data_IF_573930877260
#
_entry.id   IF_573930877260
#
_cell.length_a   1.000
_cell.length_b   1.000
_cell.length_c   1.000
_cell.angle_alpha   90.00
_cell.angle_beta   90.00
_cell.angle_gamma   90.00
#
_symmetry.space_group_name_H-M   'P 1'
#
loop_
_entity.id
_entity.type
_entity.pdbx_description
1 polymer ?
#
# COMPACT_ATOMS: atom_id res chain seq x y z
N UNK A 1 -49.90 34.29 -18.77
CA UNK A 1 -47.93 34.48 -17.53
C UNK A 1 -47.64 32.36 -17.84
N UNK A 2 -46.84 32.53 -18.93
CA UNK A 2 -45.78 31.22 -18.33
C UNK A 2 -44.68 31.25 -17.46
N UNK A 3 -44.64 30.28 -16.31
CA UNK A 3 -43.47 30.54 -15.82
C UNK A 3 -42.53 29.56 -16.27
N UNK A 4 -41.19 29.81 -16.96
CA UNK A 4 -40.40 28.99 -17.34
C UNK A 4 -39.55 28.07 -15.96
N UNK A 5 -39.48 27.00 -16.10
CA UNK A 5 -38.38 26.44 -15.07
C UNK A 5 -36.92 26.70 -15.46
N UNK A 6 -36.22 26.81 -14.55
CA UNK A 6 -34.85 27.21 -14.47
C UNK A 6 -34.51 26.17 -14.15
N UNK A 7 -33.74 25.35 -14.97
CA UNK A 7 -32.83 23.96 -14.91
C UNK A 7 -31.14 24.57 -14.79
N UNK A 8 -30.96 23.90 -12.84
CA UNK A 8 -29.15 24.43 -13.36
C UNK A 8 -28.46 23.34 -14.06
N UNK A 9 -27.46 24.38 -14.58
CA UNK A 9 -26.89 23.74 -15.54
C UNK A 9 -25.50 23.07 -14.70
N UNK A 10 -25.42 21.41 -15.12
CA UNK A 10 -24.56 21.02 -14.84
C UNK A 10 -23.31 21.27 -15.45
N UNK A 11 -22.33 21.99 -15.19
CA UNK A 11 -21.27 21.78 -16.18
C UNK A 11 -20.49 20.59 -16.56
N UNK A 12 -20.74 20.27 -17.71
CA UNK A 12 -19.49 18.82 -18.20
C UNK A 12 -18.07 19.53 -17.98
N UNK A 13 -17.13 18.97 -16.80
CA UNK A 13 -16.15 19.40 -16.49
C UNK A 13 -15.46 19.25 -18.09
N UNK A 14 -14.97 20.16 -19.16
CA UNK A 14 -14.44 20.23 -20.34
C UNK A 14 -13.02 19.66 -20.05
N UNK A 15 -12.54 18.62 -20.65
CA UNK A 15 -11.42 18.02 -20.67
C UNK A 15 -10.70 18.71 -21.81
N UNK A 16 -9.91 19.81 -21.03
CA UNK A 16 -8.49 20.17 -22.62
C UNK A 16 -8.16 19.65 -23.12
N UNK A 17 -8.23 19.44 -24.49
CA UNK A 17 -7.58 18.69 -25.89
C UNK A 17 -6.26 19.42 -25.53
N UNK A 18 -5.10 18.50 -25.13
CA UNK A 18 -4.01 18.94 -25.30
C UNK A 18 -3.21 18.88 -23.83
N UNK A 19 -3.55 18.21 -22.75
CA UNK A 19 -2.92 17.72 -21.39
C UNK A 19 -2.58 15.66 -21.55
N UNK A 20 -1.41 16.39 -22.40
CA UNK A 20 -0.73 14.63 -22.71
C UNK A 20 -0.94 13.81 -20.86
N UNK A 21 -1.10 13.05 -20.80
CA UNK A 21 -1.08 12.31 -19.55
C UNK A 21 0.56 12.04 -18.80
N UNK A 22 0.97 13.48 -18.17
CA UNK A 22 2.15 12.89 -17.54
C UNK A 22 2.67 12.28 -17.34
N UNK A 23 4.02 11.72 -17.55
CA UNK A 23 4.58 10.41 -17.37
C UNK A 23 4.94 10.64 -15.81
N UNK A 24 4.41 10.29 -14.95
CA UNK A 24 5.06 9.44 -14.07
C UNK A 24 6.10 9.42 -13.71
N UNK A 25 7.15 8.61 -14.69
CA UNK A 25 8.14 8.84 -14.55
C UNK A 25 9.02 9.73 -13.92
N UNK A 26 9.73 9.99 -12.83
CA UNK A 26 10.43 10.56 -12.96
C UNK A 26 11.65 11.07 -13.52
N UNK A 27 11.78 11.97 -13.98
CA UNK A 27 12.88 12.23 -15.09
C UNK A 27 14.23 11.62 -14.40
N UNK A 28 14.74 10.69 -15.68
CA UNK A 28 16.34 10.75 -14.90
C UNK A 28 17.14 11.58 -14.87
N UNK A 29 17.67 12.05 -13.32
CA UNK A 29 19.04 12.52 -13.03
C UNK A 29 20.31 12.18 -13.14
N UNK A 30 20.82 12.67 -14.17
CA UNK A 30 21.85 11.86 -14.83
C UNK A 30 23.10 11.93 -13.71
N UNK A 31 23.10 10.50 -12.77
CA UNK A 31 24.25 10.71 -11.54
C UNK A 31 25.39 10.65 -12.09
N UNK A 32 26.21 11.81 -12.21
CA UNK A 32 27.34 11.58 -12.68
C UNK A 32 28.38 10.09 -12.02
N UNK A 33 29.00 9.42 -12.86
CA UNK A 33 29.44 8.23 -12.72
C UNK A 33 30.71 8.55 -11.34
N UNK A 34 30.15 8.00 -10.18
CA UNK A 34 31.02 7.55 -9.30
C UNK A 34 31.68 5.61 -8.95
N UNK A 35 32.65 5.57 -9.84
CA UNK A 35 32.87 4.20 -8.79
C UNK A 35 32.48 3.93 -7.66
N UNK A 36 31.49 3.19 -7.11
CA UNK A 36 30.84 3.00 -6.14
C UNK A 36 30.76 2.21 -5.40
N UNK A 37 32.01 1.92 -5.26
CA UNK A 37 32.58 0.42 -4.59
C UNK A 37 31.36 -0.22 -3.56
N UNK A 38 30.66 -1.11 -3.86
CA UNK A 38 29.73 -2.40 -2.74
C UNK A 38 29.53 -1.47 -1.35
N UNK A 39 29.65 -0.48 -0.69
CA UNK A 39 29.09 -0.54 0.13
C UNK A 39 28.03 -1.53 0.81
N UNK A 40 28.14 -2.60 1.21
CA UNK A 40 27.52 -3.31 2.20
C UNK A 40 26.67 -2.50 2.95
N UNK A 41 25.23 -2.93 2.99
CA UNK A 41 24.19 -2.10 3.42
C UNK A 41 24.45 -2.72 4.98
N UNK A 42 25.22 -1.66 5.82
CA UNK A 42 26.12 -1.47 7.02
C UNK A 42 24.79 -2.02 8.14
N UNK A 43 24.67 -2.98 9.00
CA UNK A 43 24.01 -3.70 9.95
C UNK A 43 22.39 -3.92 9.52
N UNK A 44 22.75 -5.00 7.96
CA UNK A 44 21.18 -5.27 7.45
C UNK A 44 21.25 -6.70 8.46
N UNK A 45 19.86 -7.09 8.39
CA UNK A 45 19.43 -8.65 8.71
C UNK A 45 20.36 -9.72 7.66
N UNK A 46 20.45 -10.60 8.44
CA UNK A 46 21.02 -11.82 7.35
C UNK A 46 19.53 -13.07 7.41
N UNK A 47 18.18 -12.48 7.55
CA UNK A 47 16.93 -12.90 7.51
C UNK A 47 16.64 -12.97 5.49
N UNK A 48 15.73 -13.89 5.31
CA UNK A 48 15.71 -14.13 3.70
C UNK A 48 14.24 -13.05 3.27
N UNK A 49 13.48 -13.23 4.30
CA UNK A 49 11.99 -12.88 3.77
C UNK A 49 11.07 -12.66 4.89
N UNK A 50 10.52 -11.77 4.59
CA UNK A 50 8.77 -12.12 5.67
C UNK A 50 7.50 -12.72 4.24
N UNK A 51 6.72 -13.38 5.15
CA UNK A 51 5.85 -13.71 4.11
C UNK A 51 4.39 -13.26 5.01
N UNK A 52 3.54 -12.66 4.13
CA UNK A 52 2.16 -12.02 5.29
C UNK A 52 1.13 -12.87 4.30
N UNK A 53 0.55 -13.14 5.14
CA UNK A 53 -1.43 -13.36 4.80
C UNK A 53 -2.56 -12.86 5.47
N UNK A 54 -3.10 -12.20 4.75
CA UNK A 54 -4.74 -11.38 5.29
C UNK A 54 -5.44 -11.97 4.09
N UNK A 55 -6.57 -12.33 5.11
CA UNK A 55 -7.98 -12.12 4.26
C UNK A 55 -9.15 -11.23 4.27
N UNK A 56 -9.31 -10.04 3.39
CA UNK A 56 -10.32 -9.25 4.19
C UNK A 56 -11.56 -9.88 3.61
N UNK A 57 -12.34 -9.18 4.41
CA UNK A 57 -13.98 -9.45 4.63
C UNK A 57 -14.84 -8.21 4.51
N UNK A 58 -15.71 -7.71 3.63
CA UNK A 58 -16.47 -6.41 3.78
C UNK A 58 -16.81 -5.82 4.73
N UNK A 59 -16.86 -4.36 5.25
CA UNK A 59 -16.92 -3.99 6.37
C UNK A 59 -17.93 -3.28 6.04
N UNK A 60 -18.58 -3.16 4.96
CA UNK A 60 -20.20 -3.09 5.18
C UNK A 60 -20.50 -1.58 4.18
N UNK A 61 -19.83 -1.48 3.11
CA UNK A 61 -19.89 -0.03 2.63
C UNK A 61 -20.48 -0.47 1.37
N UNK A 62 -20.68 1.05 0.82
CA UNK A 62 -21.58 0.94 -0.65
C UNK A 62 -21.16 0.45 -1.63
N UNK A 63 -20.18 0.27 -1.59
CA UNK A 63 -19.31 -0.54 -2.94
C UNK A 63 -18.99 -1.78 -2.79
N UNK A 64 -19.56 -2.86 -1.56
CA UNK A 64 -19.38 -4.07 -0.97
C UNK A 64 -19.70 -4.80 -2.23
N UNK A 65 -19.19 -6.27 -2.52
CA UNK A 65 -18.01 -6.50 -2.42
C UNK A 65 -16.74 -6.20 -3.18
N UNK A 66 -17.06 -4.74 -4.06
CA UNK A 66 -15.87 -4.22 -4.60
C UNK A 66 -14.76 -3.63 -3.82
N UNK A 67 -13.46 -3.86 -3.26
CA UNK A 67 -12.87 -3.17 -2.58
C UNK A 67 -11.33 -2.42 -2.94
N UNK A 68 -10.78 -1.49 -2.50
CA UNK A 68 -9.42 -1.57 -2.51
C UNK A 68 -8.46 -1.49 -1.12
N UNK A 69 -7.59 -1.37 -1.56
CA UNK A 69 -6.28 -1.42 -0.06
C UNK A 69 -5.28 -1.44 -0.57
N UNK A 70 -4.33 -1.55 0.30
CA UNK A 70 -3.01 -1.50 0.48
C UNK A 70 -2.39 -2.21 1.91
N UNK A 71 -1.53 -2.58 1.33
CA UNK A 71 -0.25 -3.31 2.20
C UNK A 71 1.00 -3.00 1.96
N UNK A 72 1.55 -2.41 3.40
CA UNK A 72 2.90 -1.86 3.42
C UNK A 72 3.93 -2.11 4.79
N UNK A 73 4.68 -1.94 5.09
CA UNK A 73 5.79 -1.92 6.05
C UNK A 73 6.05 -0.27 6.91
N UNK A 74 5.87 -0.55 8.02
CA UNK A 74 6.83 0.74 8.94
C UNK A 74 7.39 0.14 9.55
N UNK A 75 8.55 1.05 10.12
CA UNK A 75 9.05 1.21 11.18
C UNK A 75 8.39 1.14 12.85
N UNK A 76 9.18 1.35 13.87
CA UNK A 76 9.39 1.59 15.31
C UNK A 76 8.50 2.86 15.23
N UNK A 77 8.79 3.62 14.20
CA UNK A 77 8.74 5.53 14.25
C UNK A 77 7.52 5.70 13.55
N UNK A 78 6.77 4.84 12.82
CA UNK A 78 5.71 4.81 12.06
C UNK A 78 6.26 5.24 10.54
N UNK A 79 7.46 5.27 10.18
CA UNK A 79 8.28 5.66 8.83
C UNK A 79 7.37 4.79 8.17
N UNK A 80 7.32 5.12 6.87
CA UNK A 80 7.30 4.19 5.92
C UNK A 80 8.80 3.55 5.50
N UNK A 81 8.75 2.28 4.96
CA UNK A 81 9.74 1.74 4.58
C UNK A 81 9.34 1.19 3.16
N UNK A 82 8.02 0.34 2.97
CA UNK A 82 7.60 -0.05 1.51
C UNK A 82 6.20 -0.61 1.49
N UNK A 83 5.99 -0.03 0.16
CA UNK A 83 4.28 -0.78 -0.30
C UNK A 83 4.63 -2.60 -0.45
N UNK A 84 3.90 -3.30 -0.02
CA UNK A 84 4.27 -4.44 -0.71
C UNK A 84 2.92 -4.61 -1.67
N UNK A 85 1.62 -4.09 -1.21
CA UNK A 85 0.62 -4.80 -2.70
C UNK A 85 -0.07 -3.04 -2.15
N UNK A 86 -0.60 -2.99 -3.72
CA UNK A 86 -1.72 -2.08 -3.45
C UNK A 86 -2.83 -2.63 -4.71
N UNK A 87 -4.29 -2.75 -4.33
CA UNK A 87 -5.03 -3.22 -4.81
C UNK A 87 -6.15 -2.14 -5.12
N UNK A 88 -5.74 -1.05 -5.51
CA UNK A 88 -6.34 0.35 -6.37
C UNK A 88 -6.28 0.60 -7.64
N UNK A 89 -7.29 1.00 -8.81
CA UNK A 89 -7.05 1.81 -9.86
C UNK A 89 -7.93 3.16 -8.98
N UNK A 90 -9.35 3.25 -9.28
CA UNK A 90 -9.88 4.14 -8.91
C UNK A 90 -9.73 3.95 -7.40
N UNK A 91 -10.64 5.26 -6.67
CA UNK A 91 -10.72 5.62 -5.54
C UNK A 91 -9.38 5.32 -4.57
N UNK A 92 -8.42 5.23 -5.45
CA UNK A 92 -7.12 4.81 -4.20
C UNK A 92 -7.03 6.28 -3.11
N UNK A 93 -7.61 7.59 -3.48
CA UNK A 93 -7.57 8.59 -3.07
C UNK A 93 -8.46 8.37 -1.18
N UNK A 94 -9.14 7.54 -1.29
CA UNK A 94 -9.74 7.19 0.20
C UNK A 94 -9.24 6.38 0.98
N UNK A 95 -7.39 5.59 0.43
CA UNK A 95 -6.16 4.96 1.47
C UNK A 95 -5.98 6.23 1.78
N UNK A 96 -6.25 6.83 2.54
CA UNK A 96 -6.08 7.85 3.43
C UNK A 96 -5.11 7.88 4.28
N UNK A 97 -4.80 6.37 5.22
CA UNK A 97 -3.63 5.87 5.86
C UNK A 97 -2.19 6.10 4.98
N UNK A 98 -2.61 4.84 4.16
CA UNK A 98 -1.03 4.68 3.21
C UNK A 98 -1.10 5.83 2.40
N UNK A 99 -1.68 6.80 1.68
CA UNK A 99 -1.34 7.82 1.22
C UNK A 99 -0.22 9.00 2.01
N UNK A 100 -1.03 9.12 3.13
CA UNK A 100 -0.25 9.83 4.60
C UNK A 100 1.40 9.17 4.52
N UNK A 101 1.66 7.90 4.87
CA UNK A 101 2.65 7.21 4.59
C UNK A 101 3.62 7.26 3.93
N UNK A 102 3.22 6.39 2.49
CA UNK A 102 3.94 6.16 1.35
C UNK A 102 3.84 7.30 0.78
N UNK A 103 2.93 8.51 0.67
CA UNK A 103 3.26 9.47 -0.63
C UNK A 103 2.79 8.67 -1.80
N UNK A 104 1.94 7.90 -1.55
CA UNK A 104 1.78 7.05 -2.82
C UNK A 104 3.19 6.15 -3.56
N UNK A 105 3.98 5.80 -3.13
CA UNK A 105 5.22 5.08 -3.25
C UNK A 105 4.76 3.18 -3.76
N UNK A 106 5.12 3.15 -4.70
CA UNK A 106 4.60 2.10 -5.05
C UNK A 106 6.13 1.01 -5.45
N UNK A 107 7.45 1.63 -5.38
CA UNK A 107 8.19 0.99 -5.99
C UNK A 107 8.58 -0.86 -5.61
N UNK A 108 8.81 -1.20 -6.49
CA UNK A 108 8.24 -2.61 -6.14
C UNK A 108 8.10 -3.10 -5.91
N UNK A 109 6.44 -2.87 -5.41
CA UNK A 109 4.77 -3.34 -4.88
C UNK A 109 4.58 -4.22 -5.86
N UNK A 110 3.33 -5.36 -5.36
CA UNK A 110 2.51 -5.69 -6.37
C UNK A 110 1.27 -4.48 -6.83
N UNK A 111 1.06 -4.74 -7.73
CA UNK A 111 0.03 -3.51 -8.02
C UNK A 111 -1.32 -4.25 -8.57
N UNK A 112 -2.69 -3.78 -8.33
CA UNK A 112 -3.59 -4.47 -9.11
C UNK A 112 -4.87 -3.47 -9.51
N UNK A 113 -6.02 -3.54 -10.23
CA UNK A 113 -6.65 -2.56 -9.95
C UNK A 113 -7.96 -2.88 -8.99
N UNK A 114 -8.71 -2.04 -8.73
CA UNK A 114 -9.57 -2.77 -7.61
C UNK A 114 -10.32 -3.90 -8.03
N UNK A 115 -10.45 -4.57 -6.63
CA UNK A 115 -10.97 -6.26 -6.67
C UNK A 115 -12.85 -6.05 -6.85
N UNK A 116 -13.11 -7.34 -7.51
CA UNK A 116 -14.58 -7.53 -7.57
C UNK A 116 -14.97 -7.71 -6.66
N UNK A 117 -14.97 -8.30 -5.26
CA UNK A 117 -14.72 -9.43 -3.93
C UNK A 117 -13.40 -9.15 -3.20
N UNK A 118 -13.72 -10.03 -2.00
CA UNK A 118 -12.61 -9.71 -0.65
C UNK A 118 -11.92 -11.33 -1.08
N UNK A 119 -10.90 -11.18 -0.61
CA UNK A 119 -9.91 -12.35 -1.27
C UNK A 119 -8.60 -12.54 0.12
N UNK A 120 -7.94 -13.89 -0.12
CA UNK A 120 -6.57 -13.53 0.59
C UNK A 120 -5.24 -12.92 0.09
N UNK A 121 -4.58 -12.14 0.35
CA UNK A 121 -3.87 -11.38 0.29
C UNK A 121 -2.51 -12.04 0.44
N UNK A 122 -1.56 -13.00 -0.20
CA UNK A 122 -0.41 -13.92 0.66
C UNK A 122 0.77 -13.45 -0.39
N UNK A 123 1.76 -12.54 0.10
CA UNK A 123 2.60 -11.62 -0.08
C UNK A 123 3.97 -11.71 0.41
N UNK A 124 5.48 -11.94 0.17
CA UNK A 124 6.54 -12.28 0.76
C UNK A 124 7.38 -10.77 0.03
N UNK A 125 7.72 -10.43 1.52
CA UNK A 125 8.94 -9.67 1.23
C UNK A 125 10.41 -10.08 1.32
N UNK A 126 10.97 -9.46 0.57
CA UNK A 126 12.35 -9.93 0.67
C UNK A 126 13.51 -9.03 1.55
N UNK A 127 12.51 -8.26 2.68
CA UNK A 127 13.26 -7.26 3.78
C UNK A 127 13.79 -6.09 3.25
N UNK A 128 13.74 -5.60 1.53
CA UNK A 128 14.65 -4.44 1.13
C UNK A 128 13.37 -3.22 1.50
N UNK A 129 13.89 -2.50 1.86
CA UNK A 129 13.77 -1.17 1.79
C UNK A 129 13.83 -0.44 0.20
N UNK A 130 13.35 0.91 0.21
CA UNK A 130 13.65 1.61 -0.78
C UNK A 130 14.77 2.06 -1.80
N UNK A 131 16.14 1.73 -0.71
CA UNK A 131 17.17 1.89 -1.08
C UNK A 131 18.21 0.37 -1.51
N UNK A 132 17.36 -0.60 -1.58
CA UNK A 132 17.42 -1.74 -1.85
C UNK A 132 18.48 -2.22 -1.25
N UNK A 133 18.58 -1.79 -0.05
CA UNK A 133 19.55 -2.59 1.35
C UNK A 133 18.27 -3.37 2.10
N UNK A 134 18.93 -4.60 2.45
CA UNK A 134 17.80 -5.30 3.59
C UNK A 134 17.76 -4.05 4.96
N UNK A 135 16.66 -4.26 5.72
CA UNK A 135 16.42 -3.52 6.68
C UNK A 135 17.03 -4.38 7.69
N UNK A 136 17.70 -3.14 8.92
CA UNK A 136 17.73 -3.31 9.82
C UNK A 136 17.67 -4.01 10.91
N UNK A 137 17.93 -5.42 11.89
CA UNK A 137 17.23 -5.87 13.02
C UNK A 137 16.74 -4.43 14.48
N UNK A 138 15.52 -4.81 14.28
CA UNK A 138 14.54 -3.79 15.11
C UNK A 138 13.06 -4.45 14.98
N UNK A 139 12.44 -3.37 15.55
CA UNK A 139 10.72 -3.42 15.60
C UNK A 139 10.20 -2.93 14.14
N UNK A 140 9.21 -3.67 13.50
CA UNK A 140 8.45 -3.07 12.33
C UNK A 140 6.94 -3.21 12.48
N UNK A 141 5.95 -2.83 11.52
CA UNK A 141 4.78 -3.41 11.33
C UNK A 141 4.74 -3.58 10.03
N UNK A 142 3.82 -4.83 9.91
CA UNK A 142 2.42 -4.53 8.55
C UNK A 142 1.66 -3.47 8.84
N UNK A 143 1.05 -3.08 8.14
CA UNK A 143 -0.26 -1.97 7.99
C UNK A 143 -0.93 -2.28 6.94
N UNK A 144 -2.28 -2.82 6.86
CA UNK A 144 -3.23 -2.99 5.96
C UNK A 144 -4.30 -2.29 6.42
N UNK A 145 -4.67 -1.34 5.35
CA UNK A 145 -6.26 -0.50 4.86
C UNK A 145 -7.01 -0.80 4.19
N UNK A 146 -8.36 -1.18 3.94
CA UNK A 146 -9.51 -1.43 3.00
C UNK A 146 -10.11 -0.62 3.21
N UNK A 147 -11.05 -0.47 1.60
CA UNK A 147 -12.60 0.14 1.95
C UNK A 147 -12.79 -0.26 1.00
N UNK A 148 -15.17 -0.49 1.07
CA UNK A 148 -15.21 -0.30 -0.09
C UNK A 148 -16.40 0.29 0.23
N UNK A 149 -16.25 1.87 0.70
CA UNK A 149 -17.00 3.14 1.07
C UNK A 149 -15.84 3.84 0.14
N UNK A 150 -16.66 5.11 -0.10
CA UNK A 150 -15.97 6.22 -0.44
C UNK A 150 -15.52 7.40 0.81
N UNK A 151 -14.95 6.38 1.64
CA UNK A 151 -14.31 7.06 3.21
C UNK A 151 -13.33 6.17 3.28
N UNK A 152 -11.80 6.44 4.15
CA UNK A 152 -10.84 5.47 4.89
C UNK A 152 -11.46 4.37 5.23
N UNK A 153 -11.20 3.18 5.45
CA UNK A 153 -11.72 1.97 5.72
C UNK A 153 -11.09 1.46 7.29
N UNK A 154 -11.39 0.50 7.55
CA UNK A 154 -10.61 -0.17 8.79
C UNK A 154 -9.01 -0.48 8.23
N UNK A 155 -7.99 -0.53 9.39
CA UNK A 155 -6.50 -0.41 9.47
C UNK A 155 -6.40 -1.53 9.98
N UNK A 156 -5.80 -2.65 9.70
CA UNK A 156 -4.90 -3.68 10.55
C UNK A 156 -3.38 -3.54 10.99
N UNK A 157 -2.39 -3.56 12.27
CA UNK A 157 -1.77 -3.41 12.15
C UNK A 157 -0.87 -4.56 12.88
N UNK A 158 0.27 -5.30 12.75
CA UNK A 158 0.20 -6.10 13.08
C UNK A 158 2.27 -6.05 13.43
N UNK A 159 2.06 -5.38 14.48
CA UNK A 159 4.07 -5.08 15.12
C UNK A 159 4.89 -7.03 14.75
N UNK A 160 5.69 -6.64 14.37
CA UNK A 160 6.82 -8.11 14.51
C UNK A 160 8.20 -7.66 14.71
N UNK A 161 9.15 -8.23 14.75
CA UNK A 161 10.67 -7.54 14.99
C UNK A 161 11.91 -8.32 13.79
N UNK A 162 12.60 -7.82 13.37
CA UNK A 162 13.16 -8.09 12.34
C UNK A 162 14.65 -8.54 13.19
N UNK A 163 14.93 -10.03 13.45
CA UNK A 163 16.15 -10.44 14.21
C UNK A 163 16.61 -11.51 14.25
N UNK A 164 15.43 -12.23 14.25
CA UNK A 164 15.48 -14.22 14.68
C UNK A 164 14.28 -14.86 14.28
N UNK A 165 14.19 -15.68 12.96
CA UNK A 165 13.37 -16.01 12.09
C UNK A 165 11.80 -16.66 13.60
N UNK A 166 10.61 -16.57 13.08
CA UNK A 166 9.39 -16.35 13.82
C UNK A 166 8.32 -16.32 12.97
N UNK A 167 7.49 -17.00 13.49
CA UNK A 167 5.86 -17.03 13.10
C UNK A 167 4.95 -17.11 14.13
N UNK A 168 3.95 -15.27 13.44
CA UNK A 168 3.17 -14.96 14.18
C UNK A 168 1.87 -15.60 13.35
N UNK A 169 0.72 -15.69 14.30
CA UNK A 169 -0.71 -15.99 13.63
C UNK A 169 -1.88 -14.88 14.89
N UNK A 170 -1.53 -13.37 14.52
CA UNK A 170 -1.89 -12.17 14.58
C UNK A 170 -3.14 -12.61 15.42
N UNK A 171 -4.34 -11.88 16.49
CA UNK A 171 -5.54 -12.12 16.33
C UNK A 171 -6.40 -11.30 15.55
N UNK A 172 -7.43 -12.25 14.67
CA UNK A 172 -8.21 -11.76 13.77
C UNK A 172 -9.08 -10.53 14.57
N UNK A 173 -9.62 -9.34 13.25
CA UNK A 173 -10.69 -8.86 13.50
C UNK A 173 -11.82 -8.88 13.06
N UNK A 174 -13.27 -8.00 12.73
CA UNK A 174 -14.39 -8.44 11.96
C UNK A 174 -14.22 -8.37 10.63
N UNK A 175 -12.82 -7.49 10.09
CA UNK A 175 -12.39 -7.44 8.59
C UNK A 175 -11.05 -8.48 8.46
N UNK A 176 -10.56 -8.17 8.72
CA UNK A 176 -9.09 -8.96 8.60
C UNK A 176 -8.52 -10.65 9.31
N UNK A 177 -8.67 -11.84 8.40
CA UNK A 177 -8.83 -13.04 9.28
C UNK A 177 -7.52 -14.00 8.35
N UNK A 178 -7.36 -15.10 9.11
CA UNK A 178 -6.25 -15.81 8.31
C UNK A 178 -4.55 -15.40 8.20
N UNK A 179 -4.72 -14.30 9.58
CA UNK A 179 -3.55 -13.71 9.63
C UNK A 179 -2.06 -14.50 9.92
N UNK A 180 -1.62 -14.41 9.46
CA UNK A 180 0.00 -14.90 9.11
C UNK A 180 1.22 -14.31 8.69
N UNK A 181 1.75 -13.92 9.49
CA UNK A 181 3.43 -13.06 9.76
C UNK A 181 4.75 -14.13 9.81
N UNK A 182 4.98 -14.55 9.09
CA UNK A 182 6.14 -15.81 8.59
C UNK A 182 7.82 -15.36 8.11
N UNK A 183 8.52 -14.87 9.70
CA UNK A 183 10.27 -14.14 9.01
C UNK A 183 11.35 -15.52 8.70
N UNK A 184 11.79 -15.74 7.68
CA UNK A 184 12.47 -16.71 7.73
C UNK A 184 14.19 -16.14 7.99
#
# INVERSE_FOLDING_TARGET
MLAGCFMPDIGADELEPGQEPGSLYATDASVAGGDGGSGACAGATSLSSLRIRVRTTAPGGKYAPRNIGAMWIEDSAGKFVKTIELWAKTRVRYLTRWKAASANNVVDAVTSATLSSHTTHDRTWNLTGLDKCKVKPGNYRVVVEETDANTSGPTLEIPFTVGSATMLTPTETATYHDLLVDLK
#
